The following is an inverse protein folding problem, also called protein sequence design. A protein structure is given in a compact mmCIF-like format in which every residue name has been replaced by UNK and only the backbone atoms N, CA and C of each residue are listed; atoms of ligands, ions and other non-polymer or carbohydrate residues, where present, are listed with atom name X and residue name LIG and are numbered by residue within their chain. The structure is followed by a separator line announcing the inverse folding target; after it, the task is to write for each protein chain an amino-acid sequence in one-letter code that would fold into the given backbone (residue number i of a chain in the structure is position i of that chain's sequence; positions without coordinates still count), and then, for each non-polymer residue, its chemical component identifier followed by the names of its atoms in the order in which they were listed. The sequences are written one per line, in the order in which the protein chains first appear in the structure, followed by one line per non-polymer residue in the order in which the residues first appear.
data_IF_203497849174
#
_entry.id   IF_203497849174
#
_cell.length_a   1.000
_cell.length_b   1.000
_cell.length_c   1.000
_cell.angle_alpha   90.00
_cell.angle_beta   90.00
_cell.angle_gamma   90.00
#
_symmetry.space_group_name_H-M   'P 1'
#
loop_
_entity.id
_entity.type
_entity.pdbx_description
1 polymer ?
#
# COMPACT_ATOMS: atom_id res chain seq x y z
N UNK A 1 -9.46 -13.46 3.37
CA UNK A 1 -9.57 -14.35 1.91
C UNK A 1 -8.14 -14.91 1.40
N UNK A 2 -7.46 -13.64 1.19
CA UNK A 2 -5.92 -14.04 0.68
C UNK A 2 -5.28 -15.00 0.99
N UNK A 3 -5.26 -15.40 2.35
CA UNK A 3 -4.13 -16.35 2.54
C UNK A 3 -4.59 -17.52 2.34
N UNK A 4 -6.39 -17.80 2.20
CA UNK A 4 -7.14 -18.70 1.78
C UNK A 4 -6.87 -19.23 0.56
N UNK A 5 -6.98 -18.28 -0.38
CA UNK A 5 -6.90 -18.41 -1.97
C UNK A 5 -5.10 -18.80 -2.26
N UNK A 6 -4.48 -18.68 -1.08
CA UNK A 6 -2.87 -18.35 -1.51
C UNK A 6 -2.54 -20.16 -0.74
N UNK A 7 -3.33 -20.77 -0.04
CA UNK A 7 -3.41 -22.09 0.73
C UNK A 7 -4.07 -23.08 -0.54
N UNK A 8 -5.17 -22.54 -0.71
CA UNK A 8 -5.58 -23.71 -1.79
C UNK A 8 -5.11 -23.48 -3.16
N UNK A 9 -4.27 -22.39 -3.47
CA UNK A 9 -3.83 -22.50 -4.62
C UNK A 9 -2.46 -23.08 -4.79
N UNK A 10 -1.90 -23.51 -3.49
CA UNK A 10 -0.99 -24.27 -3.08
C UNK A 10 -1.19 -25.72 -3.05
N UNK A 11 -2.18 -25.93 -2.31
CA UNK A 11 -2.71 -27.27 -2.23
C UNK A 11 -3.11 -27.52 -3.45
N UNK A 12 -3.74 -27.11 -4.35
CA UNK A 12 -4.32 -27.84 -5.59
C UNK A 12 -3.07 -27.99 -6.27
N UNK A 13 -1.72 -27.66 -6.23
CA UNK A 13 -0.50 -27.66 -7.53
C UNK A 13 -0.12 -28.71 -7.15
N UNK A 14 0.02 -28.87 -5.47
CA UNK A 14 0.00 -30.15 -4.58
C UNK A 14 -0.50 -31.80 -5.52
N UNK A 15 -1.78 -31.55 -5.03
CA UNK A 15 -2.38 -32.27 -5.48
C UNK A 15 -2.59 -32.84 -6.83
N UNK A 16 -2.59 -31.92 -8.19
CA UNK A 16 -2.24 -32.11 -9.08
C UNK A 16 -0.87 -32.43 -9.65
N UNK A 17 -0.02 -32.96 -8.78
CA UNK A 17 1.23 -33.17 -8.89
C UNK A 17 2.44 -32.31 -10.13
N UNK A 18 1.96 -31.08 -10.08
CA UNK A 18 2.50 -29.45 -10.58
C UNK A 18 3.24 -29.09 -9.18
N UNK A 19 4.51 -28.41 -10.10
CA UNK A 19 5.44 -27.98 -8.53
C UNK A 19 4.74 -26.83 -8.20
N UNK A 20 5.04 -26.34 -6.84
CA UNK A 20 3.85 -25.19 -6.57
C UNK A 20 4.72 -24.29 -6.95
N UNK A 21 4.15 -23.17 -7.24
CA UNK A 21 4.47 -21.80 -7.46
C UNK A 21 5.39 -21.26 -5.73
N UNK A 22 4.43 -21.31 -4.58
CA UNK A 22 5.12 -21.49 -3.63
C UNK A 22 5.56 -22.28 -2.86
N UNK A 23 7.20 -22.61 -2.59
CA UNK A 23 7.74 -23.58 -1.97
C UNK A 23 7.53 -23.50 -0.41
N UNK A 24 6.81 -24.62 0.10
CA UNK A 24 6.72 -25.45 1.35
C UNK A 24 8.14 -24.62 2.51
N UNK A 25 8.90 -24.76 2.00
CA UNK A 25 9.98 -23.87 2.29
C UNK A 25 9.82 -22.58 2.66
N UNK A 26 9.81 -22.10 1.47
CA UNK A 26 9.51 -20.21 1.35
C UNK A 26 7.87 -20.03 1.97
N UNK A 27 7.25 -20.55 2.20
CA UNK A 27 5.48 -20.63 3.08
C UNK A 27 6.16 -20.31 4.55
N UNK A 28 7.07 -21.16 5.16
CA UNK A 28 6.94 -21.32 6.74
C UNK A 28 8.29 -19.93 6.51
N UNK A 29 9.35 -19.97 6.24
CA UNK A 29 9.95 -18.28 6.20
C UNK A 29 9.45 -17.37 6.02
N UNK A 30 8.33 -17.21 4.97
CA UNK A 30 7.39 -15.86 4.63
C UNK A 30 6.72 -15.87 5.41
N UNK A 31 6.14 -17.23 6.01
CA UNK A 31 4.50 -16.35 6.98
C UNK A 31 5.29 -16.76 8.34
N UNK A 32 6.46 -16.82 9.16
CA UNK A 32 7.11 -16.56 10.34
C UNK A 32 6.68 -15.47 10.93
N UNK A 33 5.46 -15.62 11.95
CA UNK A 33 5.00 -14.24 12.62
C UNK A 33 5.62 -13.24 12.87
N UNK A 34 5.20 -11.97 12.36
CA UNK A 34 6.60 -10.84 12.31
C UNK A 34 6.50 -10.31 13.54
N UNK A 35 7.78 -10.21 14.28
CA UNK A 35 7.89 -9.83 15.29
C UNK A 35 7.50 -8.60 15.35
N UNK A 36 6.48 -8.07 16.25
CA UNK A 36 5.21 -7.10 16.25
C UNK A 36 6.07 -6.50 17.46
N UNK A 37 7.01 -4.77 16.69
CA UNK A 37 7.61 -3.71 17.20
C UNK A 37 6.28 -2.84 17.75
N UNK A 38 5.46 -2.75 18.35
CA UNK A 38 4.56 -1.68 18.83
C UNK A 38 5.47 -0.29 18.27
N UNK A 39 4.82 0.42 17.31
CA UNK A 39 5.33 1.52 16.64
C UNK A 39 4.87 2.67 17.89
N UNK A 40 5.94 3.65 18.61
CA UNK A 40 5.57 4.70 19.14
C UNK A 40 5.12 5.80 17.92
N UNK A 41 3.90 6.21 18.85
CA UNK A 41 2.93 7.02 17.73
C UNK A 41 3.36 8.32 17.35
N UNK A 42 4.92 8.94 18.14
CA UNK A 42 4.83 10.19 18.99
C UNK A 42 5.40 11.62 17.80
N UNK A 43 5.26 11.27 16.49
CA UNK A 43 5.96 11.94 15.72
C UNK A 43 5.11 12.29 14.86
N UNK A 44 5.43 13.55 14.81
CA UNK A 44 4.37 14.71 13.25
C UNK A 44 5.27 14.48 12.64
N UNK A 45 4.38 13.95 10.87
CA UNK A 45 5.14 14.38 9.29
C UNK A 45 5.45 15.56 9.64
N UNK A 46 6.77 15.75 9.09
CA UNK A 46 7.65 16.93 8.72
C UNK A 46 6.76 18.34 7.78
N UNK A 47 5.87 17.82 6.92
CA UNK A 47 5.25 18.35 5.86
C UNK A 47 3.42 18.34 6.53
N UNK A 48 2.77 19.41 6.36
CA UNK A 48 0.81 18.80 6.11
C UNK A 48 1.06 17.60 5.43
N UNK A 49 0.52 16.59 6.13
CA UNK A 49 -0.40 15.45 5.78
C UNK A 49 -1.27 15.91 4.47
N UNK A 50 -1.82 16.85 4.27
CA UNK A 50 -2.59 17.34 3.10
C UNK A 50 -1.81 16.95 1.66
N UNK A 51 -0.08 17.20 1.70
CA UNK A 51 0.95 16.53 0.28
C UNK A 51 1.03 15.42 0.33
N UNK A 52 0.85 14.61 1.07
CA UNK A 52 0.89 13.35 1.00
C UNK A 52 0.01 12.35 0.36
N UNK A 53 -1.31 13.14 0.51
CA UNK A 53 -2.69 12.72 0.06
C UNK A 53 -2.96 12.79 -1.49
N UNK A 54 -3.02 11.32 -1.78
CA UNK A 54 -3.71 11.39 -3.59
C UNK A 54 -3.33 9.60 -4.10
N UNK A 55 -3.44 9.92 -5.17
CA UNK A 55 -3.04 8.45 -6.24
C UNK A 55 -1.78 8.30 -6.53
N UNK A 56 -1.08 7.38 -6.01
CA UNK A 56 0.12 6.96 -6.69
C UNK A 56 -0.03 6.13 -7.59
N UNK A 57 0.64 6.10 -8.96
CA UNK A 57 0.44 4.78 -10.17
C UNK A 57 1.73 4.55 -10.31
N UNK A 58 1.82 3.05 -11.07
CA UNK A 58 2.99 2.35 -11.15
C UNK A 58 2.49 1.47 -12.55
N UNK A 59 2.65 1.48 -13.88
CA UNK A 59 2.32 1.14 -14.94
C UNK A 59 2.08 -0.80 -14.95
N UNK A 60 3.25 -0.94 -13.86
CA UNK A 60 3.45 -2.65 -13.98
C UNK A 60 2.68 -2.57 -12.18
N UNK A 61 3.18 -2.13 -11.25
CA UNK A 61 2.45 -2.40 -10.03
C UNK A 61 1.49 -1.71 -9.40
N UNK A 62 0.54 -1.21 -11.05
CA UNK A 62 -1.01 -0.75 -10.29
C UNK A 62 -1.20 0.36 -9.70
N UNK A 63 -2.03 0.57 -8.78
CA UNK A 63 -2.26 2.03 -8.09
C UNK A 63 -2.24 1.92 -6.59
N UNK A 64 -1.82 2.93 -6.11
CA UNK A 64 -1.34 3.01 -4.36
C UNK A 64 -2.26 4.59 -4.36
N UNK A 65 -3.56 4.36 -3.27
CA UNK A 65 -3.96 5.30 -2.74
C UNK A 65 -3.43 5.98 -1.56
N UNK A 66 -3.26 7.10 -0.86
CA UNK A 66 -3.01 7.59 0.71
C UNK A 66 -3.98 8.50 0.91
N UNK A 67 -4.50 8.67 1.44
CA UNK A 67 -6.02 8.88 2.42
C UNK A 67 -5.56 9.29 4.06
N UNK A 68 -6.58 10.65 4.58
CA UNK A 68 -6.19 10.79 5.58
C UNK A 68 -7.55 10.09 6.23
N UNK A 69 -7.53 9.23 7.62
CA UNK A 69 -8.22 8.73 8.46
C UNK A 69 -8.65 9.98 9.30
N UNK A 70 -10.12 10.31 9.46
CA UNK A 70 -10.32 11.12 10.30
C UNK A 70 -10.77 10.19 11.87
N UNK A 71 -11.01 9.59 12.04
CA UNK A 71 -11.16 8.84 12.97
C UNK A 71 -9.76 8.35 13.70
N UNK A 72 -8.87 8.18 13.00
CA UNK A 72 -7.74 7.46 14.16
C UNK A 72 -6.45 8.45 13.41
N UNK A 73 -7.09 9.58 13.14
CA UNK A 73 -6.27 10.64 12.93
C UNK A 73 -4.74 10.24 12.44
N UNK A 74 -4.61 9.40 11.48
CA UNK A 74 -3.16 9.31 10.44
C UNK A 74 -3.28 9.03 9.21
N UNK A 75 -2.53 8.58 7.97
CA UNK A 75 -2.77 8.60 6.71
C UNK A 75 -2.81 7.14 6.64
N UNK A 76 -3.39 6.88 6.21
CA UNK A 76 -4.06 5.28 5.56
C UNK A 76 -3.47 5.04 4.07
N UNK A 77 -2.76 4.28 3.71
CA UNK A 77 -2.67 3.27 2.31
C UNK A 77 -3.21 2.62 1.87
N UNK A 78 -4.29 2.53 0.66
CA UNK A 78 -4.62 1.43 0.12
C UNK A 78 -3.63 0.59 -1.12
N UNK A 79 -3.79 -0.45 -1.11
CA UNK A 79 -3.79 -1.13 -2.52
C UNK A 79 -4.19 -2.58 -2.56
N UNK A 80 -5.50 -2.06 -3.72
CA UNK A 80 -5.91 -3.53 -3.92
C UNK A 80 -6.78 -3.40 -2.81
N UNK A 81 -7.08 -4.51 -2.22
CA UNK A 81 -7.97 -4.95 -1.12
C UNK A 81 -7.32 -4.45 0.37
N UNK A 82 -6.03 -4.13 0.17
CA UNK A 82 -5.04 -4.39 1.35
C UNK A 82 -5.05 -2.74 2.05
N UNK A 83 -4.88 -2.69 3.60
CA UNK A 83 -4.34 -1.35 3.88
C UNK A 83 -3.15 -1.16 5.29
N UNK A 84 -2.70 -0.15 5.17
CA UNK A 84 -1.65 -0.01 5.88
C UNK A 84 -2.28 1.46 6.74
N UNK A 85 -1.63 1.58 7.89
CA UNK A 85 -1.78 3.05 8.85
C UNK A 85 -0.17 3.10 8.48
N UNK A 86 0.11 4.30 8.39
CA UNK A 86 1.47 5.09 8.19
C UNK A 86 1.65 5.66 9.53
N UNK A 87 2.69 5.26 10.06
CA UNK A 87 3.69 6.19 10.76
C UNK A 87 5.02 6.91 11.05
N UNK A 88 5.19 7.85 11.13
CA UNK A 88 6.47 8.98 10.43
C UNK A 88 7.84 7.49 11.55
N UNK A 89 8.54 8.25 10.78
CA UNK A 89 9.81 7.33 10.86
C UNK A 89 10.81 9.11 11.18
N UNK A 90 12.21 8.45 11.57
CA UNK A 90 13.34 10.02 11.83
C UNK A 90 13.29 10.61 10.72
N UNK A 91 13.50 10.12 9.40
CA UNK A 91 13.49 10.68 8.39
C UNK A 91 12.86 11.35 7.77
N UNK A 92 13.07 12.86 7.42
CA UNK A 92 11.93 13.62 6.74
C UNK A 92 11.40 12.52 5.47
N UNK A 93 9.83 13.15 5.33
CA UNK A 93 9.25 12.00 4.10
C UNK A 93 9.48 10.50 4.13
N UNK A 94 9.73 9.75 5.58
CA UNK A 94 9.92 8.80 5.72
C UNK A 94 8.73 8.07 6.41
N UNK A 95 7.97 7.41 6.42
CA UNK A 95 6.84 6.34 6.92
C UNK A 95 7.52 5.18 6.75
N UNK A 96 7.12 4.26 8.12
CA UNK A 96 6.67 3.14 8.57
C UNK A 96 4.74 2.56 8.34
N UNK A 97 4.83 1.52 7.89
CA UNK A 97 3.54 0.95 7.58
C UNK A 97 3.14 0.04 8.54
N UNK A 98 1.95 0.14 8.87
CA UNK A 98 1.68 -1.34 9.66
C UNK A 98 -0.10 -1.85 8.52
N UNK A 99 0.40 -2.70 8.70
CA UNK A 99 -0.79 -3.81 7.92
C UNK A 99 -1.90 -3.65 8.54
N UNK A 100 -3.30 -3.52 8.49
CA UNK A 100 -4.85 -3.89 9.17
C UNK A 100 -5.09 -4.87 9.00
N UNK A 101 -5.86 -5.30 9.95
CA UNK A 101 -6.40 -6.61 9.83
C UNK A 101 -5.73 -8.03 9.76
N UNK A 102 -6.11 -8.78 8.39
CA UNK A 102 -5.44 -10.06 7.89
C UNK A 102 -4.03 -9.55 7.49
N UNK A 103 -3.53 -8.32 6.76
CA UNK A 103 -2.68 -7.74 6.56
C UNK A 103 -1.02 -7.73 7.28
N UNK A 104 -1.60 -7.16 8.85
CA UNK A 104 -0.74 -7.13 9.66
C UNK A 104 0.41 -8.20 10.24
N UNK A 105 -0.23 -9.63 9.65
CA UNK A 105 0.58 -10.86 9.92
C UNK A 105 1.69 -10.88 8.39
N UNK A 106 1.68 -10.16 7.43
CA UNK A 106 2.30 -10.02 6.09
C UNK A 106 3.61 -9.19 6.62
N UNK A 107 4.75 -9.78 6.42
CA UNK A 107 5.84 -8.93 6.36
C UNK A 107 6.49 -7.79 5.59
N UNK A 108 5.65 -7.94 4.49
CA UNK A 108 6.64 -7.46 2.94
C UNK A 108 6.29 -6.00 3.02
N UNK A 109 5.30 -5.28 3.59
CA UNK A 109 5.49 -3.83 3.47
C UNK A 109 5.51 -2.80 4.30
N UNK A 110 6.92 -2.26 4.70
CA UNK A 110 6.85 -2.05 6.00
C UNK A 110 7.80 -0.27 5.85
N UNK A 111 8.32 0.17 4.91
CA UNK A 111 8.86 1.26 4.70
C UNK A 111 8.59 1.75 3.48
N UNK A 112 8.21 3.54 3.38
CA UNK A 112 7.92 4.13 2.38
C UNK A 112 8.50 5.09 2.38
N UNK A 113 8.99 5.67 1.30
CA UNK A 113 9.75 7.49 1.11
C UNK A 113 9.29 7.92 -0.10
N UNK A 114 8.39 8.90 0.50
CA UNK A 114 8.04 10.05 -0.23
C UNK A 114 9.14 10.75 -0.88
N UNK A 115 8.84 10.80 -2.50
CA UNK A 115 9.84 11.34 -2.95
C UNK A 115 9.74 12.72 -3.80
N UNK A 116 10.49 13.93 -3.67
CA UNK A 116 10.21 15.52 -4.02
C UNK A 116 11.01 15.38 -5.43
N UNK A 117 10.08 17.09 -5.48
CA UNK A 117 10.80 17.46 -6.73
C UNK A 117 11.91 18.66 -6.56
N UNK A 118 12.24 19.10 -7.44
CA UNK A 118 12.92 20.61 -7.23
C UNK A 118 12.34 22.01 -6.03
N UNK A 119 11.13 21.93 -6.34
CA UNK A 119 10.42 22.27 -6.03
C UNK A 119 9.80 21.56 -4.25
N UNK A 120 10.61 20.93 -4.06
CA UNK A 120 10.52 20.07 -2.61
C UNK A 120 9.16 19.49 -2.35
N UNK A 121 8.10 19.66 -3.72
CA UNK A 121 7.01 18.55 -3.57
C UNK A 121 6.82 17.54 -3.78
N UNK A 122 5.84 16.81 -3.09
CA UNK A 122 5.78 15.46 -2.95
C UNK A 122 5.26 14.77 -4.38
N UNK A 123 6.03 14.30 -5.44
CA UNK A 123 5.68 13.88 -6.38
C UNK A 123 5.48 12.02 -6.97
N UNK A 124 6.49 11.43 -5.94
CA UNK A 124 6.18 10.02 -5.84
C UNK A 124 6.13 9.12 -4.73
N UNK A 125 6.07 8.13 -4.38
CA UNK A 125 6.65 7.05 -3.46
C UNK A 125 7.06 6.07 -3.79
N UNK A 126 8.15 5.56 -3.25
CA UNK A 126 9.24 4.74 -3.35
C UNK A 126 9.06 3.56 -2.06
N UNK A 127 8.61 2.23 -2.58
CA UNK A 127 8.28 1.23 -1.79
C UNK A 127 9.11 0.30 -1.80
N UNK A 128 10.21 0.26 -0.67
CA UNK A 128 11.45 -0.43 -0.44
C UNK A 128 11.10 -2.00 -0.26
N UNK A 129 10.37 -1.88 0.43
CA UNK A 129 9.98 -3.71 0.72
C UNK A 129 8.56 -4.53 -0.15
N UNK A 130 8.24 -4.21 -1.42
CA UNK A 130 8.14 -4.86 -2.48
C UNK A 130 8.62 -5.85 -3.48
N UNK A 131 10.26 -5.45 -3.24
CA UNK A 131 11.49 -6.12 -3.71
C UNK A 131 12.41 -5.97 -2.77
N UNK A 132 12.94 -7.51 -2.26
CA UNK A 132 14.05 -7.64 -1.20
C UNK A 132 15.29 -8.08 -2.33
N UNK A 133 14.83 -8.17 -3.61
CA UNK A 133 15.79 -8.78 -4.31
C UNK A 133 16.23 -8.20 -5.84
N UNK A 134 15.23 -6.83 -5.39
CA UNK A 134 15.63 -6.01 -6.96
C UNK A 134 16.90 -4.74 -6.67
N UNK A 135 17.48 -5.03 -5.67
CA UNK A 135 18.92 -4.24 -4.91
C UNK A 135 18.34 -2.75 -5.12
N UNK A 136 18.60 -1.90 -5.92
CA UNK A 136 18.67 -0.25 -5.94
C UNK A 136 17.51 -0.37 -6.86
N UNK A 137 16.49 -1.15 -7.57
CA UNK A 137 15.55 -0.14 -7.85
C UNK A 137 14.12 -1.08 -7.56
N UNK A 138 13.85 -0.50 -6.00
CA UNK A 138 12.03 -0.59 -5.69
C UNK A 138 11.28 0.23 -6.92
N UNK A 139 10.14 -0.62 -6.91
CA UNK A 139 9.03 0.61 -7.46
C UNK A 139 8.74 1.75 -7.34
N UNK A 140 8.51 2.73 -7.78
CA UNK A 140 8.18 4.07 -7.61
C UNK A 140 6.88 4.23 -8.42
N UNK A 141 5.96 4.45 -7.62
CA UNK A 141 4.82 5.07 -8.02
C UNK A 141 4.45 6.66 -8.20
N UNK A 142 4.75 7.27 -9.14
CA UNK A 142 3.98 8.59 -9.04
C UNK A 142 3.18 8.82 -8.83
N UNK A 143 2.82 10.32 -8.31
CA UNK A 143 1.82 10.86 -7.78
C UNK A 143 0.62 11.42 -9.72
N UNK A 144 -0.27 10.96 -9.16
CA UNK A 144 -1.29 11.10 -10.19
C UNK A 144 -1.36 12.44 -10.08
N UNK A 145 -1.27 13.58 -11.32
CA UNK A 145 -1.71 15.04 -11.10
C UNK A 145 -2.86 15.06 -10.84
N UNK A 146 -3.76 15.31 -10.03
CA UNK A 146 -5.26 15.79 -10.34
C UNK A 146 -5.62 16.45 -11.80
N UNK A 147 -5.92 15.97 -12.77
CA UNK A 147 -6.32 16.57 -13.93
C UNK A 147 -7.52 17.55 -13.57
N UNK A 148 -7.45 18.87 -13.73
CA UNK A 148 -9.00 19.23 -13.22
C UNK A 148 -9.85 18.93 -14.55
N UNK A 149 -10.09 17.85 -14.34
CA UNK A 149 -11.89 17.52 -14.97
C UNK A 149 -12.76 17.55 -14.17
N UNK A 150 -13.29 18.17 -15.37
CA UNK A 150 -14.77 18.82 -14.62
C UNK A 150 -15.90 17.55 -14.68
N UNK A 151 -16.49 17.66 -13.04
CA UNK A 151 -17.38 16.73 -12.46
C UNK A 151 -18.55 17.00 -13.21
N UNK A 152 -18.56 15.94 -14.24
CA UNK A 152 -19.57 15.56 -15.14
C UNK A 152 -20.81 14.98 -14.30
N UNK A 153 -21.43 15.99 -13.51
CA UNK A 153 -22.75 15.63 -12.53
C UNK A 153 -23.74 14.97 -13.73
N UNK A 154 -23.70 13.63 -13.98
CA UNK A 154 -24.64 12.73 -14.34
C UNK A 154 -26.47 12.84 -13.43
N UNK A 155 -27.29 14.15 -13.77
CA UNK A 155 -28.17 14.39 -13.54
C UNK A 155 -29.29 12.82 -14.05
N UNK A 156 -29.58 11.77 -12.63
CA UNK A 156 -30.57 10.91 -13.44
C UNK A 156 -31.77 11.93 -13.55
N UNK A 157 -32.48 11.50 -14.73
CA UNK A 157 -33.92 12.10 -15.06
C UNK A 157 -34.91 10.84 -14.45
N UNK A 158 -35.49 11.46 -13.85
CA UNK A 158 -36.74 11.27 -12.86
C UNK A 158 -37.99 10.85 -13.89
N UNK A 159 -38.09 9.49 -14.07
CA UNK A 159 -39.27 9.59 -15.25
C UNK A 159 -40.34 9.15 -14.64
N UNK A 160 -41.41 10.36 -14.55
CA UNK A 160 -42.67 10.15 -13.98
C UNK A 160 -43.45 9.14 -15.12
N UNK A 161 -43.99 8.20 -14.80
CA UNK A 161 -45.21 7.50 -15.22
C UNK A 161 -46.25 7.79 -14.90
N UNK A 162 -46.99 8.22 -16.11
CA UNK A 162 -48.36 8.52 -16.16
C UNK A 162 -49.55 7.17 -15.78
#
# INVERSE_FOLDING_TARGET
YILRVLLHNFLSDVALGVTPWLDASSICDRLTAPKYTGYSNTNNPQRPITEYIGLYVNPICGNLNVEFDPNNEHLVLRYGVATWDFWTKSGKDQFKAEGTGMIKYLKNMHSFNFLTNENDGIVSVRVDSFCSTCGNDPPIFHKKKNGKGKIQRYRAKKTKKK
#
